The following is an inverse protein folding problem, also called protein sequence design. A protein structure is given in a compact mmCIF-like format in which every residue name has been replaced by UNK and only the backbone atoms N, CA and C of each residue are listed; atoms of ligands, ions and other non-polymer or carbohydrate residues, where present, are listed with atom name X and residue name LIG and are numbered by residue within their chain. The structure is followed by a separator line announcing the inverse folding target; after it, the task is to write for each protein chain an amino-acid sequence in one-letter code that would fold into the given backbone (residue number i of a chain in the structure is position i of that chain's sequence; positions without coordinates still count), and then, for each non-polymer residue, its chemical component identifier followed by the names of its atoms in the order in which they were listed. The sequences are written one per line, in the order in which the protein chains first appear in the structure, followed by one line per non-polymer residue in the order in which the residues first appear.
data_IF_801353042283
#
_entry.id   IF_801353042283
#
_cell.length_a   1.000
_cell.length_b   1.000
_cell.length_c   1.000
_cell.angle_alpha   90.00
_cell.angle_beta   90.00
_cell.angle_gamma   90.00
#
_symmetry.space_group_name_H-M   'P 1'
#
loop_
_entity.id
_entity.type
_entity.pdbx_description
1 polymer ?
#
# COMPACT_ATOMS: atom_id res chain seq x y z
N UNK A 1 -4.82 -16.12 -19.66
CA UNK A 1 -6.20 -14.95 -19.81
C UNK A 1 -7.57 -15.55 -20.30
N UNK A 2 -7.20 -16.50 -21.76
CA UNK A 2 -8.33 -17.26 -21.90
C UNK A 2 -9.04 -18.57 -20.98
N UNK A 3 -7.60 -18.98 -20.27
CA UNK A 3 -7.64 -20.21 -19.32
C UNK A 3 -8.35 -19.19 -18.01
N UNK A 4 -8.15 -17.85 -17.29
CA UNK A 4 -8.70 -17.28 -16.73
C UNK A 4 -10.28 -17.00 -16.40
N UNK A 5 -10.87 -16.89 -17.63
CA UNK A 5 -12.10 -16.65 -18.15
C UNK A 5 -12.59 -18.00 -18.50
N UNK A 6 -11.84 -18.93 -18.00
CA UNK A 6 -13.09 -20.00 -18.77
C UNK A 6 -13.34 -20.70 -19.63
N UNK A 7 -12.62 -19.91 -20.86
CA UNK A 7 -12.48 -19.98 -22.37
C UNK A 7 -11.98 -21.53 -22.75
N UNK A 8 -11.11 -22.18 -21.98
CA UNK A 8 -10.21 -22.99 -22.11
C UNK A 8 -10.97 -24.10 -20.94
N UNK A 9 -10.94 -25.51 -21.38
CA UNK A 9 -11.69 -27.01 -20.42
C UNK A 9 -9.83 -27.08 -19.66
N UNK A 10 -10.07 -27.34 -18.61
CA UNK A 10 -8.73 -27.40 -17.35
C UNK A 10 -8.18 -28.61 -18.18
N UNK A 11 -8.79 -29.80 -18.86
CA UNK A 11 -8.31 -31.09 -19.32
C UNK A 11 -8.10 -30.64 -20.77
N UNK A 12 -6.95 -30.28 -21.01
CA UNK A 12 -6.11 -30.16 -22.48
C UNK A 12 -5.45 -31.38 -22.74
N UNK A 13 -5.88 -31.92 -24.24
CA UNK A 13 -5.23 -32.66 -24.58
C UNK A 13 -4.04 -31.82 -25.95
N UNK A 14 -2.52 -31.63 -25.31
CA UNK A 14 -1.66 -30.81 -25.94
C UNK A 14 -2.12 -30.80 -28.06
N UNK A 15 -2.19 -29.62 -28.56
CA UNK A 15 -2.50 -29.67 -30.13
C UNK A 15 -4.19 -29.35 -30.79
N UNK A 16 -4.86 -29.71 -29.33
CA UNK A 16 -6.48 -29.35 -29.59
C UNK A 16 -7.09 -28.06 -29.86
N UNK A 17 -7.34 -28.11 -31.10
CA UNK A 17 -7.94 -25.94 -31.61
C UNK A 17 -8.64 -26.29 -30.54
N UNK A 18 -8.59 -24.44 -30.14
CA UNK A 18 -9.84 -23.99 -29.61
C UNK A 18 -10.69 -23.35 -30.23
N UNK A 19 -11.94 -23.54 -30.42
CA UNK A 19 -13.06 -22.49 -30.99
C UNK A 19 -13.30 -21.42 -29.48
N UNK A 20 -12.77 -20.03 -30.44
CA UNK A 20 -13.27 -18.98 -29.72
C UNK A 20 -13.77 -18.19 -30.53
N UNK A 21 -15.57 -17.39 -29.89
CA UNK A 21 -16.48 -17.09 -30.86
C UNK A 21 -15.34 -15.64 -31.14
N UNK A 22 -15.48 -15.12 -32.20
CA UNK A 22 -14.67 -13.51 -32.89
C UNK A 22 -15.27 -12.22 -31.85
N UNK A 23 -16.42 -12.41 -31.21
CA UNK A 23 -16.40 -11.44 -30.28
C UNK A 23 -15.90 -11.23 -29.08
N UNK A 24 -15.66 -12.66 -28.66
CA UNK A 24 -14.79 -12.87 -27.41
C UNK A 24 -13.20 -12.51 -27.65
N UNK A 25 -12.46 -12.94 -28.68
CA UNK A 25 -11.27 -12.29 -28.85
C UNK A 25 -11.18 -11.16 -29.22
N UNK A 26 -12.08 -10.08 -29.73
CA UNK A 26 -12.29 -8.73 -29.80
C UNK A 26 -12.41 -8.13 -28.75
N UNK A 27 -13.69 -8.61 -27.57
CA UNK A 27 -13.55 -8.06 -26.11
C UNK A 27 -12.30 -8.23 -25.34
N UNK A 28 -11.77 -9.74 -25.60
CA UNK A 28 -10.41 -9.63 -24.70
C UNK A 28 -9.14 -8.54 -25.08
N UNK A 29 -9.12 -8.60 -26.72
CA UNK A 29 -8.04 -7.68 -26.89
C UNK A 29 -8.41 -6.08 -25.99
N UNK A 30 -9.61 -5.73 -26.33
CA UNK A 30 -9.74 -4.69 -25.87
C UNK A 30 -9.30 -4.47 -23.94
N UNK A 31 -10.20 -5.75 -23.54
CA UNK A 31 -9.71 -5.20 -21.77
C UNK A 31 -8.03 -5.95 -21.99
N UNK A 32 -7.20 -6.40 -22.65
CA UNK A 32 -6.08 -7.08 -22.78
C UNK A 32 -4.88 -5.29 -22.81
N UNK A 33 -5.61 -4.76 -23.71
CA UNK A 33 -5.30 -2.80 -23.68
C UNK A 33 -5.72 -2.08 -22.58
N UNK A 34 -6.64 -2.32 -22.22
CA UNK A 34 -7.03 -1.51 -20.66
C UNK A 34 -6.33 -2.32 -19.31
N UNK A 35 -5.86 -3.30 -19.94
CA UNK A 35 -5.28 -4.26 -18.56
C UNK A 35 -4.48 -3.13 -18.06
N UNK A 36 -4.07 -3.13 -16.77
CA UNK A 36 -2.54 -2.40 -15.68
C UNK A 36 -2.11 -3.33 -14.99
N UNK A 37 -0.94 -3.55 -14.42
CA UNK A 37 -0.38 -4.48 -13.73
C UNK A 37 -0.15 -3.88 -12.38
N UNK A 38 0.19 -4.45 -11.16
CA UNK A 38 0.14 -4.22 -9.70
C UNK A 38 1.09 -2.97 -9.62
N UNK A 39 2.11 -2.77 -10.58
CA UNK A 39 3.04 -1.60 -10.18
C UNK A 39 2.39 0.07 -10.85
N UNK A 40 1.09 0.10 -11.54
CA UNK A 40 0.57 1.06 -12.01
C UNK A 40 -0.50 1.50 -11.28
N UNK A 41 -1.10 0.39 -10.11
CA UNK A 41 -1.96 0.74 -9.45
C UNK A 41 -1.88 2.02 -8.25
N UNK A 42 -0.44 1.98 -8.20
CA UNK A 42 -0.63 2.83 -6.80
C UNK A 42 -0.59 4.40 -7.47
N UNK A 43 0.11 4.57 -8.57
CA UNK A 43 -0.06 5.77 -9.50
C UNK A 43 -1.67 6.35 -9.36
N UNK A 44 -2.25 4.77 -10.18
CA UNK A 44 -3.66 5.38 -10.41
C UNK A 44 -4.59 5.45 -9.33
N UNK A 45 -4.44 5.00 -7.98
CA UNK A 45 -4.84 5.40 -6.87
C UNK A 45 -4.45 6.72 -6.26
N UNK A 46 -3.81 7.54 -6.77
CA UNK A 46 -2.91 8.42 -5.83
C UNK A 46 -2.11 7.80 -4.59
N UNK A 47 -1.90 7.06 -4.10
CA UNK A 47 -1.48 6.49 -3.11
C UNK A 47 -0.17 5.59 -2.83
N UNK A 48 0.61 5.14 -1.99
CA UNK A 48 1.65 4.60 -1.76
C UNK A 48 1.86 3.00 -2.22
N UNK A 49 2.59 2.37 -2.80
CA UNK A 49 2.27 0.95 -2.92
C UNK A 49 1.80 -0.18 -1.60
N UNK A 50 2.98 0.37 -0.39
CA UNK A 50 2.36 0.11 0.77
C UNK A 50 0.54 -0.04 1.03
N UNK A 51 0.24 0.34 0.80
CA UNK A 51 -1.51 0.76 0.98
C UNK A 51 -2.36 0.14 -0.41
N UNK A 52 -1.74 0.11 -1.70
CA UNK A 52 -2.07 -0.47 -2.61
C UNK A 52 -2.13 -1.79 -2.11
N UNK A 53 -1.02 -2.45 -2.24
CA UNK A 53 -0.71 -4.08 -1.57
C UNK A 53 -1.37 -4.34 -0.52
N UNK A 54 -1.80 -3.54 0.81
CA UNK A 54 -2.65 -3.78 1.28
C UNK A 54 -4.28 -3.91 1.10
N UNK A 55 -4.97 -2.96 0.14
CA UNK A 55 -5.95 -2.95 -0.48
C UNK A 55 -6.22 -4.34 -1.60
N UNK A 56 -4.83 -4.93 -1.86
CA UNK A 56 -5.18 -5.70 -2.68
C UNK A 56 -5.26 -7.21 -1.50
N UNK A 57 -4.51 -7.54 -0.78
CA UNK A 57 -4.74 -8.31 0.27
C UNK A 57 -5.97 -8.71 0.67
N UNK A 58 -6.36 -7.31 0.88
CA UNK A 58 -7.65 -7.69 1.68
C UNK A 58 -8.85 -7.92 1.06
N UNK A 59 -8.79 -8.02 -1.12
CA UNK A 59 -9.79 -8.10 -1.67
C UNK A 59 -10.92 -7.03 -1.89
N UNK A 60 -10.05 -5.27 -1.65
CA UNK A 60 -10.74 -4.63 -1.69
C UNK A 60 -10.68 -4.14 -3.38
N UNK A 61 -9.55 -4.42 -3.87
CA UNK A 61 -9.43 -3.85 -5.18
C UNK A 61 -10.01 -4.93 -6.37
N UNK A 62 -10.86 -4.55 -7.52
CA UNK A 62 -11.15 -5.76 -8.60
C UNK A 62 -9.98 -6.11 -9.71
N UNK A 63 -9.57 -7.28 -9.01
CA UNK A 63 -8.50 -7.90 -9.75
C UNK A 63 -9.23 -8.60 -10.80
N UNK A 64 -8.62 -8.92 -12.14
CA UNK A 64 -8.97 -9.81 -13.00
C UNK A 64 -9.18 -10.59 -13.19
N UNK A 65 -7.06 -10.74 -13.51
CA UNK A 65 -6.61 -11.76 -13.08
C UNK A 65 -5.41 -11.99 -11.92
N UNK A 66 -5.74 -12.66 -10.88
CA UNK A 66 -5.21 -13.51 -9.59
C UNK A 66 -3.87 -13.55 -10.14
N UNK A 67 -2.90 -13.32 -9.39
CA UNK A 67 -1.35 -13.43 -9.33
C UNK A 67 -0.87 -14.19 -8.44
N UNK A 68 0.15 -14.73 -8.35
CA UNK A 68 1.61 -14.73 -7.03
C UNK A 68 0.35 -15.66 -6.28
N UNK A 69 0.53 -15.25 -4.72
CA UNK A 69 0.14 -16.45 -4.44
C UNK A 69 -1.21 -17.14 -4.31
N UNK A 70 -1.88 -16.13 -5.02
CA UNK A 70 -3.50 -16.28 -5.06
C UNK A 70 -3.80 -16.83 -6.38
N UNK A 71 -3.24 -17.03 -7.31
CA UNK A 71 -3.60 -17.39 -8.70
C UNK A 71 -2.10 -18.10 -9.10
N UNK A 72 -2.47 -18.67 -10.56
CA UNK A 72 -1.42 -19.20 -11.60
C UNK A 72 -0.13 -18.39 -11.63
N UNK A 73 0.87 -18.60 -10.53
CA UNK A 73 2.37 -18.05 -11.08
C UNK A 73 2.59 -16.55 -11.81
N UNK A 74 1.36 -16.00 -12.51
CA UNK A 74 1.40 -15.06 -13.28
C UNK A 74 1.43 -13.22 -12.42
N UNK A 75 1.38 -12.74 -13.07
CA UNK A 75 2.01 -10.89 -12.65
C UNK A 75 -0.08 -10.61 -11.80
N UNK A 76 -0.43 -10.06 -11.01
CA UNK A 76 -1.50 -9.75 -11.05
C UNK A 76 -2.00 -8.45 -11.83
N UNK A 77 -3.28 -8.86 -12.79
CA UNK A 77 -3.78 -7.66 -13.79
C UNK A 77 -5.17 -7.58 -13.36
N UNK A 78 -5.44 -6.27 -13.85
CA UNK A 78 -6.37 -5.32 -13.42
C UNK A 78 -6.97 -4.55 -14.52
N UNK A 79 -8.15 -3.94 -14.69
CA UNK A 79 -8.71 -3.43 -16.04
C UNK A 79 -8.90 -2.08 -15.33
N UNK A 80 -8.41 -1.28 -15.67
CA UNK A 80 -8.26 0.15 -15.59
C UNK A 80 -9.61 0.51 -15.15
N UNK A 81 -10.53 0.56 -16.86
CA UNK A 81 -11.97 1.00 -15.77
C UNK A 81 -12.35 0.64 -15.04
N UNK A 82 -12.45 -1.11 -14.28
CA UNK A 82 -12.86 -1.69 -13.07
C UNK A 82 -12.51 -0.95 -11.38
N UNK A 83 -10.95 -0.38 -11.90
CA UNK A 83 -10.55 0.10 -10.70
C UNK A 83 -10.90 1.74 -10.60
N UNK A 84 -11.16 2.24 -11.83
CA UNK A 84 -11.98 3.74 -11.88
C UNK A 84 -13.94 3.85 -11.74
N UNK A 85 -14.26 2.55 -11.64
CA UNK A 85 -15.39 2.05 -11.58
C UNK A 85 -15.38 1.90 -10.08
N UNK A 86 -14.58 1.30 -9.57
CA UNK A 86 -14.43 0.67 -7.93
C UNK A 86 -14.44 2.48 -7.62
N UNK A 87 -13.34 3.11 -7.73
CA UNK A 87 -13.27 4.64 -7.05
C UNK A 87 -14.45 5.68 -7.19
N UNK A 88 -15.27 4.99 -8.20
CA UNK A 88 -16.51 6.16 -8.79
C UNK A 88 -17.46 5.67 -7.68
N UNK A 89 -17.48 4.48 -7.38
CA UNK A 89 -18.65 4.18 -6.38
C UNK A 89 -18.30 4.24 -4.56
N UNK A 90 -17.33 4.34 -4.58
CA UNK A 90 -16.49 4.89 -3.04
C UNK A 90 -16.85 6.10 -2.71
N UNK A 91 -16.27 6.93 -3.65
CA UNK A 91 -15.83 8.31 -3.85
C UNK A 91 -16.99 9.48 -4.66
N UNK A 92 -17.67 9.67 -4.13
CA UNK A 92 -18.73 10.52 -4.46
C UNK A 92 -18.32 11.81 -5.38
N UNK A 93 -18.75 12.23 -6.49
CA UNK A 93 -18.43 13.66 -7.33
C UNK A 93 -18.58 14.48 -6.03
N UNK A 94 -17.60 15.37 -6.23
CA UNK A 94 -17.34 16.24 -5.11
C UNK A 94 -16.49 17.35 -5.41
N UNK A 95 -16.61 18.83 -5.44
CA UNK A 95 -15.91 19.86 -6.14
C UNK A 95 -14.58 19.66 -5.94
N UNK A 96 -13.48 19.99 -6.61
CA UNK A 96 -11.74 20.17 -6.87
C UNK A 96 -11.94 21.48 -5.55
N UNK A 97 -10.62 21.43 -4.95
CA UNK A 97 -10.15 22.22 -4.34
C UNK A 97 -8.74 21.94 -4.11
N UNK A 98 -8.20 23.33 -4.18
CA UNK A 98 -6.56 23.59 -4.56
C UNK A 98 -5.60 23.49 -2.82
N UNK A 99 -6.57 24.11 -2.27
CA UNK A 99 -5.77 23.89 -0.57
C UNK A 99 -6.57 22.97 0.23
N UNK A 100 -6.00 21.96 1.10
CA UNK A 100 -6.73 21.60 2.50
C UNK A 100 -6.70 22.25 4.01
N UNK A 101 -8.02 22.47 4.00
CA UNK A 101 -7.96 22.75 5.49
C UNK A 101 -7.35 22.41 6.62
N UNK A 102 -6.59 22.47 7.35
CA UNK A 102 -6.35 22.26 8.80
C UNK A 102 -7.44 20.78 9.94
N UNK A 103 -8.28 21.29 9.32
CA UNK A 103 -9.32 20.36 10.04
C UNK A 103 -9.52 19.22 9.26
N UNK A 104 -9.06 18.88 7.70
CA UNK A 104 -8.82 18.20 6.79
C UNK A 104 -8.17 17.67 6.54
N UNK A 105 -8.14 15.93 5.67
CA UNK A 105 -7.20 15.18 5.79
C UNK A 105 -7.14 14.31 4.15
N UNK A 106 -5.95 14.22 3.41
CA UNK A 106 -6.09 13.38 2.25
C UNK A 106 -6.38 11.47 2.63
N UNK A 107 -7.04 10.87 1.82
CA UNK A 107 -7.76 9.52 2.31
C UNK A 107 -5.96 8.96 1.88
N UNK A 108 -5.37 9.45 1.28
CA UNK A 108 -3.74 8.89 0.95
C UNK A 108 -3.14 8.70 2.25
N UNK A 109 -2.97 9.84 2.85
CA UNK A 109 -2.56 10.36 3.86
C UNK A 109 -2.64 10.00 5.73
N UNK A 110 -4.45 9.73 5.49
CA UNK A 110 -5.03 9.50 6.32
C UNK A 110 -4.80 8.58 7.09
N UNK A 111 -4.40 6.94 6.60
CA UNK A 111 -3.98 5.83 7.48
C UNK A 111 -2.56 6.30 8.45
N UNK A 112 -1.55 7.24 8.05
CA UNK A 112 -0.61 7.60 8.34
C UNK A 112 -0.76 8.11 9.89
N UNK A 113 -1.39 9.30 9.09
CA UNK A 113 -1.51 10.80 9.93
C UNK A 113 -2.50 10.52 11.30
N UNK A 114 -3.13 9.30 11.17
CA UNK A 114 -4.36 8.80 12.11
C UNK A 114 -4.62 7.77 12.62
N UNK A 115 -3.33 7.03 12.15
CA UNK A 115 -3.10 5.38 12.44
C UNK A 115 -4.24 4.50 12.16
N UNK A 116 -5.23 4.91 11.38
CA UNK A 116 -6.53 4.07 10.48
C UNK A 116 -6.02 3.26 9.65
N UNK A 117 -6.32 1.89 9.79
CA UNK A 117 -6.37 0.82 8.46
C UNK A 117 -6.57 1.30 7.79
N UNK A 118 -6.01 1.01 6.22
CA UNK A 118 -7.14 1.35 5.22
C UNK A 118 -8.36 0.90 5.31
N UNK A 119 -8.60 -0.11 5.40
CA UNK A 119 -9.49 -1.50 5.11
C UNK A 119 -10.55 -0.39 6.00
N UNK A 120 -10.70 -0.02 7.32
CA UNK A 120 -11.34 0.50 7.73
C UNK A 120 -11.79 1.52 7.48
N UNK A 121 -11.31 2.36 7.05
CA UNK A 121 -11.17 3.82 6.70
C UNK A 121 -12.05 3.81 5.11
N UNK A 122 -11.97 2.92 4.69
CA UNK A 122 -12.86 2.73 3.11
C UNK A 122 -14.36 2.01 3.73
N UNK A 123 -14.37 0.89 4.69
CA UNK A 123 -15.42 0.56 4.88
C UNK A 123 -16.00 1.44 6.28
N UNK A 124 -15.63 2.62 6.22
CA UNK A 124 -15.64 4.01 7.03
C UNK A 124 -16.75 4.78 6.28
N UNK A 125 -16.13 4.90 4.94
CA UNK A 125 -16.36 5.54 3.82
C UNK A 125 -17.73 5.21 3.81
N UNK A 126 -17.64 3.56 3.60
CA UNK A 126 -19.00 3.20 2.24
C UNK A 126 -20.13 3.16 3.27
N UNK A 127 -19.98 3.30 4.46
CA UNK A 127 -20.87 3.29 5.92
C UNK A 127 -21.21 4.71 6.44
N UNK A 128 -20.86 5.57 5.32
CA UNK A 128 -20.82 6.99 5.59
C UNK A 128 -20.70 7.45 6.74
N UNK A 129 -19.86 7.07 7.74
CA UNK A 129 -19.54 7.07 9.72
C UNK A 129 -18.10 8.35 8.75
N UNK A 130 -17.14 8.15 7.88
CA UNK A 130 -16.21 9.24 7.38
C UNK A 130 -17.04 9.82 6.11
N UNK A 131 -17.18 11.42 5.74
CA UNK A 131 -17.65 11.96 4.78
C UNK A 131 -16.45 12.13 3.56
N UNK A 132 -16.50 12.42 2.22
CA UNK A 132 -15.23 13.03 1.75
C UNK A 132 -16.36 14.60 1.18
N UNK A 133 -15.85 15.72 1.60
CA UNK A 133 -16.01 16.69 1.43
C UNK A 133 -15.54 17.70 -0.05
N UNK A 134 -14.47 17.06 -0.53
CA UNK A 134 -14.18 18.17 -1.47
C UNK A 134 -12.67 16.91 -2.20
N UNK A 135 -12.20 17.10 -3.11
CA UNK A 135 -10.93 16.52 -3.57
C UNK A 135 -10.07 17.35 -3.94
N UNK A 136 -9.07 16.97 -3.80
CA UNK A 136 -7.61 17.76 -3.85
C UNK A 136 -7.34 17.90 -5.86
N UNK A 137 -7.29 19.32 -6.31
CA UNK A 137 -6.89 19.50 -7.28
C UNK A 137 -5.62 18.73 -7.77
N UNK A 138 -5.72 18.49 -9.12
CA UNK A 138 -4.56 17.48 -9.70
C UNK A 138 -4.32 16.19 -9.32
N UNK A 139 -4.93 15.64 -8.29
CA UNK A 139 -5.01 14.32 -7.42
C UNK A 139 -5.71 13.24 -8.34
N UNK A 140 -5.42 11.98 -8.42
CA UNK A 140 -6.22 11.14 -8.30
C UNK A 140 -6.99 11.02 -7.28
N UNK A 141 -8.50 10.69 -7.81
CA UNK A 141 -9.81 10.07 -7.35
C UNK A 141 -9.70 10.26 -6.04
N UNK A 142 -9.31 8.43 -5.73
CA UNK A 142 -9.13 7.74 -4.62
C UNK A 142 -8.11 8.81 -3.19
N UNK A 143 -7.12 8.67 -3.60
CA UNK A 143 -6.35 9.20 -2.89
C UNK A 143 -5.88 10.70 -2.62
N UNK A 144 -6.92 11.78 -3.71
CA UNK A 144 -6.64 13.32 -3.84
C UNK A 144 -8.06 13.32 -3.12
N UNK A 145 -9.08 12.54 -2.10
CA UNK A 145 -10.56 12.47 -1.81
C UNK A 145 -10.46 13.06 0.55
N UNK A 146 -10.62 14.55 -0.20
CA UNK A 146 -10.35 15.37 1.34
C UNK A 146 -11.80 14.52 2.50
N UNK A 147 -10.76 14.04 3.60
CA UNK A 147 -11.77 13.44 4.50
C UNK A 147 -12.01 14.90 5.58
N UNK A 148 -12.84 14.84 6.70
CA UNK A 148 -13.29 15.68 8.16
C UNK A 148 -12.41 14.69 8.74
N UNK A 149 -11.25 15.33 9.36
CA UNK A 149 -10.33 14.81 10.16
C UNK A 149 -10.62 14.46 11.69
N UNK A 150 -11.75 14.56 12.07
CA UNK A 150 -12.24 14.93 13.25
C UNK A 150 -13.58 13.16 12.83
N UNK A 151 -14.18 13.12 11.71
CA UNK A 151 -15.19 11.73 11.27
C UNK A 151 -13.68 10.62 11.46
N UNK A 152 -12.86 10.77 10.57
CA UNK A 152 -11.64 9.42 10.79
C UNK A 152 -11.05 9.78 11.83
N UNK A 153 -10.88 10.54 13.14
CA UNK A 153 -10.71 10.18 14.22
C UNK A 153 -11.72 9.38 15.18
N UNK A 154 -13.20 9.74 15.02
CA UNK A 154 -13.96 8.95 15.47
C UNK A 154 -14.23 7.36 14.75
N UNK A 155 -14.02 7.46 13.37
CA UNK A 155 -13.95 5.91 12.93
C UNK A 155 -12.34 5.08 13.13
N UNK A 156 -11.39 5.24 13.90
CA UNK A 156 -10.26 4.66 14.61
C UNK A 156 -10.90 3.36 15.79
N UNK A 157 -10.38 2.18 14.96
CA UNK A 157 -11.02 0.97 15.90
C UNK A 157 -10.72 1.17 17.10
N UNK A 158 -11.24 1.18 18.42
CA UNK A 158 -11.18 1.22 19.78
C UNK A 158 -9.93 -0.03 20.29
N UNK A 159 -10.04 -0.53 19.75
CA UNK A 159 -8.35 -1.77 20.32
C UNK A 159 -7.12 -0.90 19.32
N UNK A 160 -7.16 -0.28 18.76
CA UNK A 160 -5.90 0.81 18.07
C UNK A 160 -6.17 2.40 19.44
N UNK A 161 -6.94 2.37 19.24
CA UNK A 161 -7.46 3.87 20.08
C UNK A 161 -6.43 3.84 21.96
N UNK A 162 -6.89 2.48 21.89
CA UNK A 162 -6.59 1.84 23.85
C UNK A 162 -4.91 1.90 23.41
N UNK A 163 -4.65 0.84 22.29
CA UNK A 163 -2.84 0.81 21.82
C UNK A 163 -1.84 1.75 22.04
N UNK A 164 -2.84 2.94 21.65
CA UNK A 164 -2.31 4.65 21.26
C UNK A 164 -2.15 5.12 22.70
N UNK A 165 -3.09 5.05 23.56
CA UNK A 165 -3.84 5.24 25.05
C UNK A 165 -2.39 4.71 26.23
N UNK A 166 -2.25 3.66 25.78
CA UNK A 166 -1.53 3.00 26.63
C UNK A 166 0.11 3.16 26.41
N UNK A 167 0.43 3.64 25.34
CA UNK A 167 1.80 3.31 24.24
C UNK A 167 2.17 5.14 25.35
N UNK A 168 1.24 5.97 25.08
CA UNK A 168 1.51 7.09 25.70
C UNK A 168 1.11 7.45 27.25
N UNK A 169 0.81 6.12 28.10
CA UNK A 169 0.94 6.24 29.28
C UNK A 169 2.15 5.26 29.88
N UNK A 170 2.52 4.57 29.06
CA UNK A 170 3.73 3.64 29.58
C UNK A 170 5.06 5.09 29.86
N UNK A 171 5.24 4.52 30.73
CA UNK A 171 6.69 5.18 31.25
C UNK A 171 7.99 4.81 30.08
N UNK A 172 8.17 6.42 29.44
CA UNK A 172 9.42 6.12 29.05
C UNK A 172 10.95 5.43 30.01
N UNK A 173 10.73 4.43 29.38
CA UNK A 173 11.80 3.52 30.30
C UNK A 173 13.06 3.96 29.99
N UNK A 174 13.91 4.09 31.11
CA UNK A 174 15.04 4.36 31.04
C UNK A 174 16.26 3.91 30.29
N UNK A 175 16.60 4.43 29.02
CA UNK A 175 17.57 3.92 27.88
C UNK A 175 18.58 3.40 29.00
N UNK A 176 18.73 2.24 29.26
CA UNK A 176 20.29 1.86 29.83
C UNK A 176 20.97 1.74 28.38
N UNK A 177 21.40 2.61 29.23
CA UNK A 177 23.06 3.13 28.41
C UNK A 177 24.17 1.37 28.14
N UNK A 178 23.87 0.80 27.33
CA UNK A 178 25.00 -0.24 27.05
C UNK A 178 26.19 0.71 27.24
N UNK A 179 26.89 -0.07 28.64
CA UNK A 179 28.21 0.24 29.32
C UNK A 179 29.00 -0.46 28.10
N UNK A 180 29.73 0.60 27.47
CA UNK A 180 30.76 -0.10 26.36
C UNK A 180 31.94 -0.78 27.84
N UNK A 181 31.68 -2.04 28.18
CA UNK A 181 33.07 -2.72 28.38
C UNK A 181 34.26 -2.87 27.54
N UNK A 182 34.40 -1.35 27.38
CA UNK A 182 36.09 -2.03 27.12
C UNK A 182 37.42 -2.43 27.55
N UNK A 183 37.26 -3.62 26.88
CA UNK A 183 38.12 -4.77 26.97
C UNK A 183 39.59 -4.02 27.04
N UNK A 184 40.51 -3.54 28.00
CA UNK A 184 41.18 -3.79 28.07
C UNK A 184 41.81 -5.07 27.94
N UNK A 185 42.44 -4.76 26.53
CA UNK A 185 43.61 -5.70 25.95
C UNK A 185 44.91 -5.31 26.26
N UNK A 186 45.35 -5.45 27.17
CA UNK A 186 47.11 -5.02 27.55
C UNK A 186 47.94 -5.16 26.06
N UNK A 187 48.60 -4.27 26.26
CA UNK A 187 49.83 -4.29 24.90
C UNK A 187 50.70 -4.73 26.13
N UNK A 188 51.28 -5.71 25.72
CA UNK A 188 52.51 -6.51 25.88
C UNK A 188 54.23 -5.60 25.61
N UNK A 189 54.57 -5.60 27.09
CA UNK A 189 55.36 -4.87 27.03
C UNK A 189 56.91 -5.82 26.74
N UNK A 190 57.68 -5.97 25.48
CA UNK A 190 58.72 -6.39 25.54
C UNK A 190 59.61 -5.87 24.38
N UNK A 191 60.67 -5.25 24.09
CA UNK A 191 61.41 -5.07 25.29
C UNK A 191 62.73 -3.64 24.29
N UNK A 192 63.77 -2.87 25.13
CA UNK A 192 64.21 -2.25 24.13
C UNK A 192 64.97 -2.81 23.24
N UNK A 193 65.81 -1.73 22.54
CA UNK A 193 67.00 -2.26 22.07
C UNK A 193 67.60 -0.84 21.24
N UNK A 194 68.81 -0.42 21.96
CA UNK A 194 70.09 0.12 21.94
C UNK A 194 70.13 0.34 20.19
N UNK A 195 70.39 1.55 19.71
CA UNK A 195 71.87 1.99 19.02
C UNK A 195 71.17 2.92 18.31
N UNK A 196 71.95 4.57 18.75
CA UNK A 196 72.36 5.03 18.00
C UNK A 196 73.58 6.21 19.05
N UNK A 197 75.00 6.19 18.22
CA UNK A 197 75.76 6.63 18.54
C UNK A 197 76.35 7.63 17.24
N UNK A 198 76.29 8.47 16.97
CA UNK A 198 77.06 9.53 16.45
C UNK A 198 78.44 9.89 16.92
N UNK A 199 79.30 9.84 16.36
CA UNK A 199 79.84 10.89 15.90
C UNK A 199 81.02 11.08 14.64
N UNK A 200 80.75 12.63 14.32
CA UNK A 200 81.44 13.42 13.08
C UNK A 200 81.90 12.55 11.91
#
# INVERSE_FOLDING_TARGET
MLEAEGKIREEKRKGSPVRVQRQDVTRLAEDFADSVSFTDIAPILGVGRKIAMKLRDAAELPVWIPGGKNGPKHRYLFRRRDIEAWVDELIPDVPPHTEIADDCVLLADAPNRKHIPIFDLIEAIRNHRVQVVARFRDYPKFGGAILRATQVDAAVPLHIRRKMGAQRRGLRGRYSAKEQRVSRSAPAELAPDSTSEHPT
#
